data_IF_836048663808
#
_entry.id   IF_836048663808
#
_cell.length_a   1.000
_cell.length_b   1.000
_cell.length_c   1.000
_cell.angle_alpha   90.00
_cell.angle_beta   90.00
_cell.angle_gamma   90.00
#
_symmetry.space_group_name_H-M   'P 1'
#
loop_
_entity.id
_entity.type
_entity.pdbx_description
1 polymer ?
#
# COMPACT_ATOMS: atom_id res chain seq x y z
N UNK A 1 -7.11 23.66 -8.15
CA UNK A 1 -7.74 23.68 -6.43
C UNK A 1 -8.45 22.07 -6.63
N UNK A 2 -9.41 21.55 -7.14
CA UNK A 2 -9.69 20.19 -7.70
C UNK A 2 -8.61 19.15 -7.49
N UNK A 3 -8.24 19.03 -8.19
CA UNK A 3 -6.94 17.93 -8.95
C UNK A 3 -5.81 18.15 -7.62
N UNK A 4 -5.68 19.43 -7.21
CA UNK A 4 -4.16 18.80 -6.20
C UNK A 4 -4.73 18.37 -4.87
N UNK A 5 -6.34 18.65 -4.75
CA UNK A 5 -7.10 18.06 -3.47
C UNK A 5 -7.03 16.31 -3.84
N UNK A 6 -7.58 15.86 -4.52
CA UNK A 6 -7.78 14.83 -5.46
C UNK A 6 -6.12 13.93 -4.95
N UNK A 7 -5.43 14.40 -5.91
CA UNK A 7 -4.11 13.64 -5.99
C UNK A 7 -3.59 13.96 -4.54
N UNK A 8 -3.64 14.65 -3.33
CA UNK A 8 -3.22 15.35 -2.22
C UNK A 8 -3.62 13.90 -1.24
N UNK A 9 -5.64 14.42 -1.35
CA UNK A 9 -5.85 13.33 -0.54
C UNK A 9 -5.76 11.71 -0.58
N UNK A 10 -5.57 11.22 -1.98
CA UNK A 10 -5.15 9.75 -2.19
C UNK A 10 -3.43 9.78 -1.42
N UNK A 11 -2.65 10.37 -1.77
CA UNK A 11 -1.57 10.19 -1.21
C UNK A 11 -0.72 10.32 0.37
N UNK A 12 -1.97 11.01 0.95
CA UNK A 12 -1.78 11.32 2.27
C UNK A 12 -2.44 9.97 2.96
N UNK A 13 -3.29 9.72 2.57
CA UNK A 13 -3.73 8.20 3.40
C UNK A 13 -2.58 7.37 2.79
N UNK A 14 -1.75 7.23 1.71
CA UNK A 14 -0.49 6.00 2.06
C UNK A 14 0.30 6.32 2.29
N UNK A 15 1.16 7.72 2.28
CA UNK A 15 2.28 7.82 2.92
C UNK A 15 2.34 7.90 4.91
N UNK A 16 0.83 7.99 4.84
CA UNK A 16 0.66 8.54 6.53
C UNK A 16 0.48 7.48 7.16
N UNK A 17 -0.45 6.54 6.72
CA UNK A 17 -0.85 4.90 6.84
C UNK A 17 0.71 4.35 6.58
N UNK A 18 1.01 3.77 5.89
CA UNK A 18 2.81 2.94 5.51
C UNK A 18 3.62 3.50 5.65
N UNK A 19 4.39 2.78 6.98
CA UNK A 19 5.85 3.59 7.07
C UNK A 19 6.65 2.49 6.52
N UNK A 20 6.51 1.34 5.82
CA UNK A 20 7.50 0.47 4.62
C UNK A 20 7.25 1.46 3.04
N UNK A 21 6.36 1.83 3.24
CA UNK A 21 6.26 2.39 1.72
C UNK A 21 6.76 3.96 1.76
N UNK A 22 6.79 4.28 3.00
CA UNK A 22 7.97 5.72 3.22
C UNK A 22 9.57 5.54 3.22
N UNK A 23 10.06 4.43 4.13
CA UNK A 23 11.29 4.02 4.01
C UNK A 23 11.80 3.24 2.70
N UNK A 24 10.50 3.12 1.41
CA UNK A 24 10.88 2.20 0.35
C UNK A 24 11.09 3.92 -0.93
N UNK A 25 10.20 4.69 -0.52
CA UNK A 25 10.33 5.93 -1.38
C UNK A 25 10.62 7.47 -0.23
N UNK A 26 12.06 7.04 -0.36
CA UNK A 26 12.60 8.11 0.86
C UNK A 26 12.29 9.85 0.72
N UNK A 27 12.99 9.98 -1.38
CA UNK A 27 12.93 11.03 -1.89
C UNK A 27 11.23 11.69 -2.34
N UNK A 28 10.21 10.84 -2.13
CA UNK A 28 9.14 11.17 -2.98
C UNK A 28 8.17 11.28 -1.54
N UNK A 29 8.70 10.78 -0.51
CA UNK A 29 8.23 10.83 0.87
C UNK A 29 8.60 11.96 1.44
N UNK A 30 9.85 12.84 1.11
CA UNK A 30 10.22 14.42 1.79
C UNK A 30 9.37 14.85 0.57
N UNK A 31 9.57 14.77 -0.70
CA UNK A 31 8.82 15.80 -1.53
C UNK A 31 7.27 15.75 -1.15
N UNK A 32 6.56 14.90 -0.60
CA UNK A 32 5.05 14.29 -0.36
C UNK A 32 5.12 15.89 1.18
N UNK A 33 6.17 15.59 2.19
CA UNK A 33 6.03 16.18 3.56
C UNK A 33 6.14 17.47 2.94
N UNK A 34 6.60 18.07 2.19
CA UNK A 34 7.00 19.28 1.81
C UNK A 34 5.81 20.15 0.88
N UNK A 35 5.31 19.34 0.16
CA UNK A 35 4.02 20.04 -0.11
C UNK A 35 2.92 19.78 0.66
N UNK A 36 3.29 18.65 1.55
CA UNK A 36 1.61 18.62 2.56
C UNK A 36 1.69 19.97 3.08
N UNK A 37 2.86 20.63 3.81
CA UNK A 37 3.36 21.54 4.83
C UNK A 37 2.59 22.69 3.78
N UNK A 38 2.81 23.12 2.45
CA UNK A 38 2.90 23.79 2.08
C UNK A 38 1.03 23.76 1.24
N UNK A 39 0.29 22.98 1.37
CA UNK A 39 -0.92 22.45 0.98
C UNK A 39 -1.99 23.17 2.08
N UNK A 40 -1.62 22.57 3.43
CA UNK A 40 -2.49 22.85 4.56
C UNK A 40 -2.15 24.41 5.04
N UNK A 41 -0.94 25.00 4.98
CA UNK A 41 -0.60 26.02 5.13
C UNK A 41 -1.42 27.33 3.99
N UNK A 42 -1.52 26.80 2.54
CA UNK A 42 -2.93 27.26 1.98
C UNK A 42 -4.10 27.08 2.19
N UNK A 43 -4.52 26.14 2.74
CA UNK A 43 -6.01 25.49 3.40
C UNK A 43 -5.95 26.50 4.31
N UNK A 44 -5.06 26.83 5.06
CA UNK A 44 -5.62 27.94 6.68
C UNK A 44 -5.70 29.53 6.10
N UNK A 45 -5.34 29.85 5.14
CA UNK A 45 -5.16 30.82 4.44
C UNK A 45 -6.34 30.91 3.67
N UNK A 46 -7.08 30.20 3.05
CA UNK A 46 -8.57 30.17 2.51
C UNK A 46 -9.65 29.64 3.73
N UNK A 47 -9.60 29.28 4.69
CA UNK A 47 -10.06 29.62 5.84
C UNK A 47 -10.10 30.84 6.22
N UNK A 48 -9.55 31.81 6.59
CA UNK A 48 -9.92 32.75 7.04
C UNK A 48 -9.86 33.97 6.09
N UNK A 49 -10.42 33.46 4.82
CA UNK A 49 -10.72 34.63 3.81
C UNK A 49 -12.21 33.78 3.16
N UNK A 50 -13.42 33.62 3.66
CA UNK A 50 -14.29 33.13 2.90
C UNK A 50 -14.97 33.76 1.80
N UNK A 51 -14.74 34.67 1.51
CA UNK A 51 -15.06 34.86 -0.19
C UNK A 51 -13.70 34.58 -1.16
N UNK A 52 -14.95 33.55 -1.84
CA UNK A 52 -13.76 32.39 -2.79
C UNK A 52 -13.02 32.75 -3.70
N UNK A 53 -13.58 34.19 -4.10
CA UNK A 53 -12.76 35.29 -5.48
C UNK A 53 -11.91 35.87 -4.82
N UNK A 54 -11.85 36.40 -3.38
CA UNK A 54 -10.75 36.89 -2.66
C UNK A 54 -9.35 35.96 -2.48
N UNK A 55 -10.23 34.94 -2.05
CA UNK A 55 -9.07 33.83 -1.96
C UNK A 55 -8.12 32.87 -2.90
N UNK A 56 -9.04 32.96 -3.89
CA UNK A 56 -8.43 32.48 -5.31
C UNK A 56 -7.39 34.01 -5.94
N UNK A 57 -8.19 34.74 -5.89
CA UNK A 57 -7.54 35.77 -6.51
C UNK A 57 -5.93 36.13 -5.96
N UNK A 58 -5.36 35.80 -4.72
CA UNK A 58 -4.34 36.34 -4.45
C UNK A 58 -2.79 35.71 -5.14
N UNK A 59 -2.10 36.57 -5.35
CA UNK A 59 -1.08 36.68 -6.49
C UNK A 59 -0.27 35.01 -6.14
N UNK A 60 -0.16 34.60 -5.79
CA UNK A 60 0.48 33.74 -5.12
C UNK A 60 -0.08 31.93 -5.30
N UNK A 61 -1.15 32.11 -5.39
CA UNK A 61 -2.33 30.65 -5.17
C UNK A 61 -1.87 30.01 -6.76
N UNK A 62 -1.97 30.80 -7.37
CA UNK A 62 -1.74 30.25 -8.97
C UNK A 62 -0.68 29.44 -9.15
N UNK A 63 0.49 29.93 -8.63
CA UNK A 63 2.02 29.56 -8.80
C UNK A 63 1.83 28.20 -7.59
N UNK A 64 1.78 28.40 -6.56
CA UNK A 64 1.56 27.72 -5.84
C UNK A 64 1.14 26.35 -6.03
N UNK A 65 -0.42 26.55 -6.64
CA UNK A 65 -0.38 25.15 -6.94
C UNK A 65 -0.29 24.33 -8.27
N UNK A 66 0.70 25.37 -9.17
CA UNK A 66 1.68 24.71 -10.24
C UNK A 66 2.19 23.82 -9.85
N UNK A 67 2.97 24.44 -8.54
CA UNK A 67 4.11 23.40 -7.94
C UNK A 67 3.67 22.72 -7.51
N UNK A 68 2.60 22.69 -6.28
CA UNK A 68 1.83 21.29 -6.14
C UNK A 68 1.40 20.43 -6.65
N UNK A 69 0.83 20.98 -7.73
CA UNK A 69 0.31 19.89 -8.71
C UNK A 69 1.40 19.03 -9.12
N UNK A 70 2.43 19.38 -9.89
CA UNK A 70 3.81 18.59 -10.28
C UNK A 70 4.77 18.07 -9.29
N UNK A 71 4.47 18.73 -8.15
CA UNK A 71 5.15 17.65 -6.95
C UNK A 71 4.39 16.68 -6.90
N UNK A 72 2.91 16.58 -6.85
CA UNK A 72 1.97 15.37 -6.23
C UNK A 72 2.08 14.07 -7.41
N UNK A 73 2.27 15.09 -8.75
CA UNK A 73 2.17 13.96 -9.93
C UNK A 73 3.88 13.55 -9.86
N UNK A 74 4.62 13.61 -9.26
CA UNK A 74 5.99 12.97 -9.31
C UNK A 74 5.43 11.82 -8.21
N UNK A 75 5.27 12.04 -7.09
CA UNK A 75 4.94 11.29 -6.02
C UNK A 75 3.93 10.15 -6.79
N UNK A 76 3.31 10.43 -6.62
CA UNK A 76 1.72 9.25 -7.59
C UNK A 76 2.58 8.76 -8.58
N UNK A 77 3.73 9.18 -9.52
CA UNK A 77 4.18 8.03 -10.57
C UNK A 77 5.48 7.35 -10.12
N UNK A 78 5.55 7.97 -9.02
CA UNK A 78 6.77 6.86 -8.36
C UNK A 78 6.38 5.77 -7.43
N UNK A 79 4.89 6.20 -6.92
CA UNK A 79 4.01 5.42 -6.36
C UNK A 79 3.91 4.06 -7.28
N UNK A 80 2.99 4.53 -8.81
CA UNK A 80 2.78 3.62 -10.00
C UNK A 80 3.71 2.71 -10.09
N UNK A 81 5.02 3.33 -10.40
CA UNK A 81 6.05 2.63 -10.46
C UNK A 81 6.62 1.41 -9.85
N UNK A 82 6.54 1.97 -8.33
CA UNK A 82 6.82 1.07 -7.56
C UNK A 82 5.76 -0.24 -7.10
N UNK A 83 4.28 0.53 -7.84
CA UNK A 83 3.50 -0.69 -7.57
C UNK A 83 3.52 -1.70 -8.41
N UNK A 84 4.04 -1.16 -9.95
CA UNK A 84 3.80 -2.19 -11.24
C UNK A 84 5.75 -2.88 -10.73
N UNK A 85 6.07 -2.31 -10.38
CA UNK A 85 7.51 -2.86 -10.01
C UNK A 85 7.47 -4.54 -8.98
N UNK A 86 6.34 -4.28 -7.72
CA UNK A 86 6.05 -5.26 -7.44
C UNK A 86 5.08 -6.48 -8.10
N UNK A 87 3.99 -5.84 -9.28
CA UNK A 87 3.46 -6.74 -9.85
C UNK A 87 3.57 -7.88 -10.87
N UNK A 88 5.42 -7.08 -11.66
CA UNK A 88 6.01 -8.16 -12.27
C UNK A 88 6.79 -9.33 -11.73
N UNK A 89 6.97 -8.67 -10.16
CA UNK A 89 7.52 -9.99 -8.90
C UNK A 89 6.46 -11.20 -8.97
N UNK A 90 5.51 -11.02 -8.52
CA UNK A 90 4.33 -11.48 -8.48
C UNK A 90 3.03 -11.08 -9.04
N UNK A 91 2.66 -11.99 -10.50
CA UNK A 91 2.00 -11.34 -11.20
C UNK A 91 0.07 -11.12 -10.58
N UNK A 92 0.28 -12.11 -10.03
CA UNK A 92 -1.29 -12.30 -9.18
C UNK A 92 -2.09 -10.98 -8.68
N UNK A 93 -0.59 -10.08 -8.74
CA UNK A 93 -1.23 -8.53 -7.93
C UNK A 93 -2.05 -8.18 -8.79
N UNK A 94 -2.31 -8.33 -9.87
CA UNK A 94 -2.27 -7.62 -11.29
C UNK A 94 -4.28 -7.91 -10.93
N UNK A 95 -4.80 -8.52 -10.22
CA UNK A 95 -6.24 -9.30 -10.06
C UNK A 95 -6.46 -8.28 -8.38
N UNK A 96 -5.89 -7.34 -7.92
CA UNK A 96 -6.23 -6.44 -6.65
C UNK A 96 -6.42 -4.81 -7.35
N UNK A 97 -7.12 -4.37 -6.34
CA UNK A 97 -7.07 -3.05 -6.44
C UNK A 97 -5.78 -2.61 -6.05
N UNK A 98 -5.65 -0.86 -6.50
CA UNK A 98 -4.54 -0.92 -6.03
C UNK A 98 -4.02 -0.18 -4.22
N UNK A 99 -5.62 0.15 -3.81
CA UNK A 99 -5.98 -0.01 -2.15
C UNK A 99 -5.45 -1.38 -1.75
N UNK A 100 -5.78 -2.42 -2.54
CA UNK A 100 -5.83 -4.00 -2.04
C UNK A 100 -4.40 -4.25 -2.08
N UNK A 101 -3.50 -3.75 -2.59
CA UNK A 101 -1.91 -4.05 -3.39
C UNK A 101 -1.29 -3.06 -2.03
N UNK A 102 -1.50 -2.02 -1.76
CA UNK A 102 -1.32 -0.87 -0.89
C UNK A 102 -1.01 -1.73 0.65
N UNK A 103 -2.36 -1.84 1.23
CA UNK A 103 -2.71 -2.46 2.40
C UNK A 103 -1.89 -3.76 2.09
N UNK A 104 -1.16 -4.52 1.20
CA UNK A 104 -1.09 -6.04 2.11
C UNK A 104 0.48 -5.58 1.89
N UNK A 105 1.56 -4.49 1.11
CA UNK A 105 2.60 -3.75 1.16
C UNK A 105 2.57 -2.77 2.24
N UNK A 106 1.67 -2.60 3.37
CA UNK A 106 2.12 -1.80 4.21
C UNK A 106 1.78 -2.66 5.29
N UNK A 107 1.63 -4.17 5.39
CA UNK A 107 1.98 -5.30 6.20
C UNK A 107 2.13 -5.99 6.01
N UNK A 108 3.10 -6.13 4.66
CA UNK A 108 4.44 -6.84 4.51
C UNK A 108 4.96 -7.59 5.62
N UNK A 109 5.35 -7.00 6.86
CA UNK A 109 6.06 -7.62 7.79
C UNK A 109 5.21 -8.84 8.56
N UNK A 110 3.73 -8.29 8.53
CA UNK A 110 2.59 -9.02 9.59
C UNK A 110 1.57 -10.24 8.31
N UNK A 111 2.34 -11.13 8.65
CA UNK A 111 1.46 -12.55 7.03
C UNK A 111 -0.37 -12.53 7.40
N UNK A 112 -0.46 -12.57 8.84
CA UNK A 112 -1.77 -12.93 9.33
C UNK A 112 -2.35 -11.59 8.88
N UNK A 113 -2.16 -10.48 8.85
CA UNK A 113 -2.73 -9.69 7.90
C UNK A 113 -2.87 -9.41 6.65
N UNK A 114 -1.80 -10.59 5.57
CA UNK A 114 -1.85 -10.41 4.59
C UNK A 114 -3.24 -11.29 3.82
N UNK A 115 -2.82 -12.46 5.27
CA UNK A 115 -4.17 -13.19 4.82
C UNK A 115 -5.53 -12.76 4.56
N UNK A 116 -5.63 -11.89 4.83
CA UNK A 116 -7.72 -11.44 4.39
C UNK A 116 -7.50 -11.14 3.24
N UNK A 117 -6.77 -10.87 2.33
CA UNK A 117 -6.28 -10.96 1.30
C UNK A 117 -6.25 -12.22 0.23
N UNK A 118 -5.94 -13.37 0.99
CA UNK A 118 -5.45 -14.59 0.30
C UNK A 118 -6.69 -14.75 -0.95
N UNK A 119 -7.59 -14.75 -0.20
CA UNK A 119 -9.17 -14.74 -0.90
C UNK A 119 -9.49 -14.18 -2.68
N UNK A 120 -8.82 -13.04 -2.49
CA UNK A 120 -8.72 -12.29 -3.47
C UNK A 120 -7.36 -12.88 -4.23
N UNK A 121 -6.49 -13.37 -3.80
CA UNK A 121 -5.50 -13.64 -4.83
C UNK A 121 -5.49 -15.50 -4.89
N UNK A 122 -6.32 -16.30 -4.90
CA UNK A 122 -6.14 -17.52 -4.69
C UNK A 122 -7.31 -17.67 -4.94
N UNK A 123 -8.20 -19.06 -5.70
CA UNK A 123 -9.47 -19.39 -5.80
C UNK A 123 -9.67 -20.66 -4.56
N UNK A 124 -8.36 -21.17 -4.15
CA UNK A 124 -8.86 -22.37 -3.58
C UNK A 124 -8.67 -22.15 -2.29
N UNK A 125 -7.81 -21.10 -1.55
CA UNK A 125 -7.48 -20.89 -0.14
C UNK A 125 -7.94 -19.61 0.26
N UNK A 126 -8.41 -19.47 1.73
CA UNK A 126 -9.17 -18.35 2.35
C UNK A 126 -8.12 -18.36 3.51
N UNK A 127 -7.44 -18.89 4.06
CA UNK A 127 -6.57 -18.50 5.26
C UNK A 127 -5.09 -19.69 5.08
N UNK A 128 -4.16 -19.11 5.85
CA UNK A 128 -3.16 -19.66 6.09
C UNK A 128 -2.96 -19.98 7.61
N UNK A 129 -2.58 -22.05 8.25
CA UNK A 129 -2.18 -22.08 9.94
C UNK A 129 -0.76 -21.69 9.76
N UNK A 130 -0.04 -20.79 10.73
CA UNK A 130 1.42 -20.85 10.94
C UNK A 130 1.50 -21.43 12.09
N UNK A 131 2.26 -21.83 12.17
CA UNK A 131 3.02 -22.14 13.81
C UNK A 131 3.06 -21.89 14.69
N UNK A 132 2.92 -22.06 15.92
CA UNK A 132 3.24 -21.89 16.93
C UNK A 132 4.67 -22.69 17.88
N UNK A 133 5.39 -21.72 18.29
CA UNK A 133 6.12 -22.27 18.79
C UNK A 133 6.51 -20.83 20.00
N UNK A 134 6.48 -22.08 21.47
CA UNK A 134 6.53 -21.81 22.93
C UNK A 134 5.00 -20.54 22.93
N UNK A 135 4.16 -21.29 22.43
CA UNK A 135 2.99 -20.32 22.80
C UNK A 135 3.05 -18.99 21.94
N UNK A 136 4.23 -18.56 21.42
CA UNK A 136 4.20 -17.39 20.26
C UNK A 136 3.47 -17.84 18.73
N UNK A 137 2.89 -17.51 17.85
CA UNK A 137 2.39 -17.60 16.48
C UNK A 137 3.82 -17.19 15.42
N UNK A 138 4.40 -18.16 14.90
CA UNK A 138 5.41 -17.97 14.35
C UNK A 138 4.72 -17.65 12.66
N UNK A 139 6.33 -17.06 11.70
CA UNK A 139 5.70 -16.48 10.56
C UNK A 139 5.86 -17.64 9.48
N UNK A 140 5.58 -18.76 9.86
CA UNK A 140 5.99 -20.06 8.68
C UNK A 140 4.55 -20.99 8.84
N UNK A 141 4.07 -20.81 7.73
CA UNK A 141 2.83 -21.23 7.60
C UNK A 141 3.06 -22.90 7.07
N UNK A 142 2.29 -23.74 7.58
CA UNK A 142 1.98 -25.02 7.86
C UNK A 142 0.89 -25.99 7.35
N UNK A 143 -0.28 -25.16 7.04
CA UNK A 143 -1.35 -25.47 6.55
C UNK A 143 -1.98 -24.53 6.03
N UNK A 144 -3.25 -25.17 5.01
CA UNK A 144 -3.62 -24.14 4.41
C UNK A 144 -5.37 -24.45 4.53
N UNK A 145 -6.37 -23.50 4.54
CA UNK A 145 -7.81 -23.58 4.83
C UNK A 145 -7.78 -22.90 3.60
N UNK A 146 -9.05 -24.00 2.78
CA UNK A 146 -9.74 -23.58 1.88
C UNK A 146 -11.00 -22.45 1.92
N UNK A 147 -11.83 -22.35 1.09
CA UNK A 147 -13.09 -21.02 1.11
C UNK A 147 -13.97 -22.11 1.93
N UNK A 148 -14.34 -23.38 1.36
CA UNK A 148 -15.05 -24.08 1.83
C UNK A 148 -14.82 -24.83 3.25
N UNK A 149 -13.75 -24.39 3.88
CA UNK A 149 -13.36 -24.86 5.00
C UNK A 149 -12.90 -25.63 5.14
N UNK A 150 -12.38 -26.76 4.53
CA UNK A 150 -11.47 -28.01 4.36
C UNK A 150 -10.13 -26.98 4.71
N UNK A 151 -9.30 -28.30 5.82
CA UNK A 151 -7.93 -28.19 6.11
C UNK A 151 -7.44 -28.78 5.03
N UNK A 152 -5.65 -28.44 4.97
CA UNK A 152 -4.69 -29.39 4.20
C UNK A 152 -3.12 -28.90 5.03
N UNK A 153 -2.76 -29.95 5.44
CA UNK A 153 -1.46 -29.82 6.36
C UNK A 153 -0.44 -29.63 4.56
N UNK A 154 0.12 -28.60 5.13
CA UNK A 154 1.58 -28.30 3.98
C UNK A 154 2.42 -29.36 4.11
N UNK A 155 2.59 -30.15 2.94
CA UNK A 155 4.04 -31.06 3.11
C UNK A 155 5.10 -30.11 3.28
N UNK A 156 5.47 -29.23 2.72
CA UNK A 156 6.72 -28.76 3.12
C UNK A 156 6.29 -26.93 3.41
N UNK A 157 6.80 -27.02 5.07
CA UNK A 157 6.34 -25.30 5.29
C UNK A 157 6.98 -24.25 4.74
N UNK A 158 6.53 -23.08 4.68
CA UNK A 158 6.46 -21.98 3.65
C UNK A 158 6.60 -21.08 5.18
N UNK A 159 7.71 -20.14 5.02
CA UNK A 159 8.36 -19.02 5.61
C UNK A 159 7.92 -17.99 4.87
N UNK A 160 6.94 -17.28 5.59
CA UNK A 160 6.30 -15.66 5.49
C UNK A 160 6.99 -14.71 5.43
N UNK A 161 8.28 -14.72 5.64
CA UNK A 161 9.14 -13.80 6.36
C UNK A 161 9.73 -12.82 5.03
N UNK A 162 10.27 -11.68 4.90
CA UNK A 162 11.00 -11.09 3.93
C UNK A 162 9.85 -10.22 2.79
N UNK A 163 10.13 -10.19 1.62
CA UNK A 163 9.39 -9.34 0.76
C UNK A 163 8.21 -10.18 0.65
N UNK A 164 7.27 -9.37 0.31
CA UNK A 164 5.53 -10.33 0.36
C UNK A 164 5.54 -11.11 -1.00
N UNK A 165 6.20 -10.68 -1.80
CA UNK A 165 5.74 -10.91 -3.30
C UNK A 165 6.54 -12.36 -3.52
N UNK A 166 7.46 -12.25 -2.63
CA UNK A 166 9.01 -13.55 -2.68
C UNK A 166 7.90 -14.96 -1.73
N UNK A 167 7.56 -14.38 -0.74
CA UNK A 167 7.14 -15.18 0.25
C UNK A 167 5.60 -16.29 -0.64
N UNK A 168 4.92 -15.16 -1.08
CA UNK A 168 3.54 -15.77 -1.71
C UNK A 168 4.01 -16.80 -3.00
N UNK A 169 5.41 -15.95 -3.56
CA UNK A 169 5.50 -16.85 -4.55
C UNK A 169 6.25 -18.44 -4.52
N UNK A 170 6.31 -18.34 -2.95
CA UNK A 170 6.98 -20.00 -2.22
C UNK A 170 5.47 -20.30 -2.04
N UNK A 171 4.62 -19.87 -1.57
CA UNK A 171 3.62 -19.98 -1.38
C UNK A 171 2.98 -20.99 -2.40
N UNK A 172 3.04 -19.96 -3.58
CA UNK A 172 2.27 -20.81 -4.13
C UNK A 172 2.94 -22.02 -4.95
N UNK A 173 4.05 -21.89 -5.24
CA UNK A 173 5.03 -23.70 -4.98
C UNK A 173 4.83 -24.68 -4.31
N UNK A 174 4.40 -24.55 -2.94
CA UNK A 174 4.40 -25.36 -1.75
C UNK A 174 2.76 -25.77 -2.33
N UNK A 175 2.31 -25.29 -2.65
CA UNK A 175 0.48 -25.57 -3.10
C UNK A 175 0.11 -26.63 -3.70
N UNK A 176 1.40 -26.39 -5.49
CA UNK A 176 1.55 -27.05 -6.40
C UNK A 176 1.96 -28.35 -5.91
N UNK A 177 2.91 -28.14 -4.63
CA UNK A 177 3.88 -30.00 -4.45
C UNK A 177 3.19 -30.11 -3.26
N UNK A 178 1.98 -29.72 -2.80
CA UNK A 178 1.13 -30.93 -1.92
C UNK A 178 -0.17 -31.71 -2.55
#
# INVERSE_FOLDING_TARGET
WSEVQRIWKYLESIFTESEDIRKTLPEDTKLFDQSDKLFRSMLKSMESTPNVVLAASQPSVLDNLNMLLANLQKCEKALTSYLDTKKLIFPRFYFLSNNDLMDILANSMQPDLVCRHLTKLYDAISNLRFSKVDGKMTKTAIGMHAKDGEFVDMFWPCDCVGAVEDWLNSLTRAMVRT
#
